data_IF_975852059289
#
_entry.id   IF_975852059289
#
_cell.length_a   1.000
_cell.length_b   1.000
_cell.length_c   1.000
_cell.angle_alpha   90.00
_cell.angle_beta   90.00
_cell.angle_gamma   90.00
#
_symmetry.space_group_name_H-M   'P 1'
#
loop_
_entity.id
_entity.type
_entity.pdbx_description
1 polymer ?
#
# COMPACT_ATOMS: atom_id res chain seq x y z
N UNK A 1 -0.63 29.79 18.41
CA UNK A 1 0.42 28.79 18.44
C UNK A 1 0.37 27.48 17.58
N UNK A 2 1.00 27.45 16.18
CA UNK A 2 0.32 26.81 15.05
C UNK A 2 2.20 26.00 14.85
N UNK A 3 3.04 25.98 16.01
CA UNK A 3 3.84 25.30 15.66
C UNK A 3 4.17 23.79 16.25
N UNK A 4 3.47 22.77 16.14
CA UNK A 4 3.39 21.62 16.18
C UNK A 4 2.90 21.19 14.62
N UNK A 5 3.11 21.61 14.00
CA UNK A 5 2.70 20.79 12.65
C UNK A 5 2.97 19.45 12.50
N UNK A 6 2.09 18.70 12.19
CA UNK A 6 2.25 16.98 12.61
C UNK A 6 3.68 16.63 12.38
N UNK A 7 4.67 16.12 13.17
CA UNK A 7 5.86 15.34 12.93
C UNK A 7 5.80 14.17 12.02
N UNK A 8 5.11 14.60 10.83
CA UNK A 8 4.88 13.77 9.53
C UNK A 8 4.91 13.92 8.87
N UNK A 9 5.90 13.71 8.06
CA UNK A 9 6.34 14.39 6.40
C UNK A 9 5.56 13.79 5.45
N UNK A 10 4.64 14.64 5.04
CA UNK A 10 3.85 14.06 3.48
C UNK A 10 4.45 13.53 2.87
N UNK A 11 5.41 13.59 2.04
CA UNK A 11 6.17 13.22 1.36
C UNK A 11 6.58 11.37 1.46
N UNK A 12 7.05 11.17 2.90
CA UNK A 12 7.27 9.99 3.09
C UNK A 12 6.16 9.03 3.40
N UNK A 13 4.94 9.57 4.02
CA UNK A 13 3.23 9.03 3.89
C UNK A 13 3.50 8.68 2.24
N UNK A 14 3.36 9.50 1.29
CA UNK A 14 2.74 9.45 0.15
C UNK A 14 3.99 7.96 -0.53
N UNK A 15 4.96 8.20 -0.29
CA UNK A 15 6.49 7.32 -0.78
C UNK A 15 6.20 5.82 0.35
N UNK A 16 6.22 5.71 1.21
CA UNK A 16 5.38 4.74 1.56
C UNK A 16 4.49 3.97 1.05
N UNK A 17 3.28 5.05 1.24
CA UNK A 17 1.99 4.52 0.41
C UNK A 17 2.24 3.72 -0.79
N UNK A 18 3.11 4.38 -1.78
CA UNK A 18 3.41 3.80 -3.38
C UNK A 18 3.85 2.23 -3.12
N UNK A 19 5.21 2.12 -1.94
CA UNK A 19 5.72 0.42 -1.41
C UNK A 19 4.91 -0.20 -0.99
N UNK A 20 3.67 0.55 -0.09
CA UNK A 20 3.15 -1.05 -0.12
C UNK A 20 2.16 -1.56 -0.85
N UNK A 21 1.56 -0.50 -1.56
CA UNK A 21 0.88 -0.56 -2.90
C UNK A 21 1.30 -1.70 -4.08
N UNK A 22 2.73 -1.36 -4.06
CA UNK A 22 3.97 -2.27 -5.32
C UNK A 22 4.13 -3.45 -4.42
N UNK A 23 4.19 -3.85 -3.23
CA UNK A 23 4.24 -5.36 -2.13
C UNK A 23 3.47 -5.87 -2.38
N UNK A 24 1.71 -4.96 -2.41
CA UNK A 24 0.55 -5.69 -2.36
C UNK A 24 0.37 -6.41 -3.61
N UNK A 25 0.66 -5.60 -4.91
CA UNK A 25 0.65 -5.98 -6.36
C UNK A 25 1.39 -7.16 -6.25
N UNK A 26 2.70 -7.06 -5.80
CA UNK A 26 3.37 -8.29 -6.18
C UNK A 26 3.11 -9.43 -5.51
N UNK A 27 2.60 -9.76 -4.58
CA UNK A 27 2.07 -10.75 -3.19
C UNK A 27 1.08 -11.23 -4.23
N UNK A 28 -0.20 -10.57 -4.95
CA UNK A 28 -1.04 -10.93 -5.47
C UNK A 28 -0.79 -11.45 -7.09
N UNK A 29 -0.05 -10.81 -7.82
CA UNK A 29 0.91 -11.32 -8.65
C UNK A 29 1.82 -13.16 -8.75
N UNK A 30 2.66 -13.08 -7.33
CA UNK A 30 2.81 -14.07 -7.01
C UNK A 30 1.93 -15.18 -6.99
N UNK A 31 1.07 -15.11 -6.10
CA UNK A 31 0.01 -15.86 -6.03
C UNK A 31 -0.42 -16.38 -7.10
N UNK A 32 -1.06 -15.65 -8.17
CA UNK A 32 -1.86 -16.27 -9.30
C UNK A 32 -0.50 -16.67 -10.17
N UNK A 33 0.71 -16.29 -10.34
CA UNK A 33 1.78 -17.21 -10.82
C UNK A 33 1.49 -18.20 -10.14
N UNK A 34 1.49 -18.96 -8.68
CA UNK A 34 1.72 -20.35 -8.30
C UNK A 34 0.25 -20.73 -8.45
N UNK A 35 -0.74 -20.35 -8.73
CA UNK A 35 -2.12 -21.22 -8.81
C UNK A 35 -2.14 -21.44 -10.20
N UNK A 36 -1.09 -21.07 -11.11
CA UNK A 36 -1.17 -21.11 -12.78
C UNK A 36 -0.12 -22.53 -12.59
N UNK A 37 0.75 -22.72 -11.94
CA UNK A 37 1.71 -23.64 -12.25
C UNK A 37 1.32 -24.92 -11.31
N UNK A 38 0.44 -24.95 -10.31
CA UNK A 38 0.07 -25.76 -9.61
C UNK A 38 -0.85 -26.45 -10.60
N UNK A 39 -1.78 -25.52 -11.88
CA UNK A 39 -2.87 -26.62 -12.15
C UNK A 39 -1.90 -27.13 -13.90
N UNK A 40 -0.58 -26.26 -13.93
CA UNK A 40 0.28 -27.04 -14.92
C UNK A 40 0.55 -28.21 -14.49
N UNK A 41 0.76 -28.25 -13.03
CA UNK A 41 1.32 -29.37 -12.57
C UNK A 41 0.49 -30.83 -12.39
N UNK A 42 -1.02 -30.81 -12.44
CA UNK A 42 -2.20 -31.01 -12.59
C UNK A 42 -2.07 -32.24 -13.80
N UNK A 43 -0.92 -32.25 -14.59
CA UNK A 43 -1.10 -32.59 -16.22
C UNK A 43 0.18 -33.69 -15.92
N UNK A 44 0.86 -33.31 -15.65
CA UNK A 44 2.20 -34.01 -14.90
C UNK A 44 1.70 -35.56 -15.33
N UNK A 45 0.89 -35.83 -14.65
CA UNK A 45 0.67 -37.48 -14.60
C UNK A 45 0.25 -37.87 -13.56
N UNK A 46 -0.04 -39.73 -13.34
CA UNK A 46 -0.53 -40.25 -11.70
C UNK A 46 0.69 -40.87 -11.29
N UNK A 47 1.43 -40.61 -12.04
CA UNK A 47 2.95 -41.71 -11.11
C UNK A 47 2.63 -41.18 -9.74
N UNK A 48 3.14 -42.78 -8.69
CA UNK A 48 3.41 -42.69 -7.30
C UNK A 48 4.21 -41.25 -6.79
N UNK A 49 5.09 -40.96 -7.77
CA UNK A 49 5.98 -39.47 -7.62
C UNK A 49 5.45 -38.56 -7.40
N UNK A 50 4.50 -37.71 -8.17
CA UNK A 50 3.70 -37.19 -8.52
C UNK A 50 2.94 -36.41 -7.75
N UNK A 51 2.31 -37.70 -7.39
CA UNK A 51 1.04 -37.76 -6.27
C UNK A 51 1.27 -37.27 -4.70
N UNK A 52 2.14 -37.94 -4.41
CA UNK A 52 3.10 -37.40 -3.20
C UNK A 52 3.59 -36.47 -3.15
N UNK A 53 4.34 -36.10 -4.00
CA UNK A 53 4.14 -34.60 -4.25
C UNK A 53 3.16 -33.49 -4.20
N UNK A 54 2.13 -33.77 -4.96
CA UNK A 54 0.85 -33.02 -4.65
C UNK A 54 -0.17 -33.40 -3.22
N UNK A 55 0.65 -34.51 -2.61
CA UNK A 55 -0.29 -34.68 -1.46
C UNK A 55 0.05 -33.52 -0.62
N UNK A 56 1.33 -33.38 -0.39
CA UNK A 56 2.71 -32.62 0.39
C UNK A 56 2.11 -31.24 0.04
N UNK A 57 2.71 -30.95 -1.08
CA UNK A 57 2.59 -29.54 -2.00
C UNK A 57 1.02 -28.49 -2.21
N UNK A 58 0.42 -29.30 -2.74
CA UNK A 58 -0.90 -29.14 -2.58
C UNK A 58 -2.02 -28.25 -1.58
N UNK A 59 -1.72 -28.50 -0.32
CA UNK A 59 -2.04 -28.07 0.54
C UNK A 59 -1.67 -26.61 0.73
N UNK A 60 -0.40 -26.46 1.14
CA UNK A 60 0.56 -25.49 1.80
C UNK A 60 0.24 -24.49 0.42
N UNK A 61 0.44 -24.79 -0.82
CA UNK A 61 0.11 -24.02 -1.98
C UNK A 61 -1.43 -23.17 -2.12
N UNK A 62 -2.04 -24.43 -1.92
CA UNK A 62 -3.63 -23.38 -2.11
C UNK A 62 -3.83 -22.55 -1.08
N UNK A 63 -3.53 -22.83 -0.02
CA UNK A 63 -3.32 -22.13 1.48
C UNK A 63 -2.68 -20.49 1.09
N UNK A 64 -1.68 -20.96 0.51
CA UNK A 64 -0.59 -19.71 -0.21
C UNK A 64 -1.85 -18.59 -1.04
N UNK A 65 -2.30 -19.67 -2.25
CA UNK A 65 -3.23 -19.23 -2.92
C UNK A 65 -4.05 -18.06 -2.56
N UNK A 66 -5.06 -18.53 -1.39
CA UNK A 66 -6.62 -18.49 -0.67
C UNK A 66 -5.38 -17.07 -0.16
N UNK A 67 -4.51 -16.74 0.65
CA UNK A 67 -4.33 -16.08 1.50
C UNK A 67 -3.52 -14.78 1.02
N UNK A 68 -2.47 -15.15 0.00
CA UNK A 68 -1.78 -13.76 -0.43
C UNK A 68 -2.50 -12.94 -1.06
N UNK A 69 -3.69 -13.31 -1.76
CA UNK A 69 -4.47 -11.49 -2.15
C UNK A 69 -4.98 -11.07 -1.12
N UNK A 70 -5.43 -11.47 -0.65
CA UNK A 70 -6.22 -10.94 0.91
C UNK A 70 -5.05 -10.18 1.49
N UNK A 71 -3.96 -10.46 2.04
CA UNK A 71 -2.68 -10.14 1.96
C UNK A 71 -2.63 -8.72 1.16
N UNK A 72 -2.07 -9.19 0.02
CA UNK A 72 -2.10 -8.03 -0.71
C UNK A 72 -2.93 -6.70 -1.26
N UNK A 73 -4.48 -6.97 -0.69
CA UNK A 73 -5.18 -6.09 -0.85
C UNK A 73 -5.33 -5.26 0.68
N UNK A 74 -4.76 -6.11 1.74
CA UNK A 74 -4.52 -4.86 3.13
C UNK A 74 -3.52 -4.28 2.92
N UNK A 75 -2.33 -4.64 2.29
CA UNK A 75 -1.14 -3.73 1.40
C UNK A 75 -1.55 -3.10 1.40
N UNK A 76 -2.32 -2.96 0.19
CA UNK A 76 -2.75 -2.12 -0.94
C UNK A 76 -3.72 -0.76 -0.09
N UNK A 77 -4.36 -1.39 0.98
CA UNK A 77 -4.97 -0.47 1.91
C UNK A 77 -4.70 0.28 2.59
N UNK A 78 -3.42 -0.20 2.78
CA UNK A 78 -3.10 0.75 4.21
C UNK A 78 -1.46 1.79 3.17
N UNK A 79 -1.70 1.66 2.00
CA UNK A 79 -1.10 2.17 0.62
C UNK A 79 -1.62 3.14 0.51
N UNK A 80 -3.23 3.20 -0.09
CA UNK A 80 -4.22 4.01 -0.23
C UNK A 80 -4.43 5.25 0.93
N UNK A 81 -4.35 4.61 1.89
CA UNK A 81 -4.75 5.25 3.54
C UNK A 81 -3.36 6.28 3.70
N UNK A 82 -2.17 5.68 3.47
CA UNK A 82 -0.74 6.42 3.43
C UNK A 82 -0.65 7.60 2.59
N UNK A 83 -1.36 7.18 1.33
CA UNK A 83 -1.47 8.73 0.23
C UNK A 83 -2.27 9.67 0.80
N UNK A 84 -3.46 8.98 1.03
CA UNK A 84 -4.59 9.98 1.04
C UNK A 84 -4.04 11.10 2.42
N UNK A 85 -3.49 10.19 3.48
CA UNK A 85 -2.98 11.10 4.47
C UNK A 85 -2.00 11.99 4.28
N UNK A 86 -1.02 11.79 3.68
CA UNK A 86 0.23 12.10 2.66
C UNK A 86 -0.47 13.70 2.25
N UNK A 87 -1.86 13.53 1.48
CA UNK A 87 -2.24 14.62 0.43
C UNK A 87 -2.54 15.55 1.10
N UNK A 88 -3.73 14.87 2.10
CA UNK A 88 -4.30 15.72 3.17
C UNK A 88 -3.93 17.09 4.26
N UNK A 89 -2.01 16.28 4.57
CA UNK A 89 -1.74 17.16 5.03
C UNK A 89 -0.53 18.18 4.50
N UNK A 90 -0.36 17.94 3.20
CA UNK A 90 0.19 18.88 2.00
C UNK A 90 -0.69 20.21 1.52
N UNK A 91 -2.06 19.82 1.43
CA UNK A 91 -3.57 20.45 1.18
C UNK A 91 -3.54 21.41 2.48
N UNK A 92 -3.35 20.66 3.82
CA UNK A 92 -3.88 21.52 4.75
C UNK A 92 -2.77 22.75 5.02
N UNK A 93 -1.09 22.39 5.11
CA UNK A 93 -0.04 23.08 5.39
C UNK A 93 -0.15 24.05 4.44
N UNK A 94 -0.79 24.12 2.51
CA UNK A 94 -0.80 25.02 1.35
C UNK A 94 -2.17 25.84 2.22
N UNK A 95 -3.11 25.41 2.42
CA UNK A 95 -4.23 26.29 3.20
C UNK A 95 -3.72 27.14 3.98
N UNK A 96 -3.12 26.53 5.21
CA UNK A 96 -2.64 27.35 6.19
C UNK A 96 -1.88 28.21 5.86
N UNK A 97 -0.64 28.54 5.11
CA UNK A 97 0.22 29.42 4.11
C UNK A 97 -0.74 30.52 3.29
N UNK A 98 -1.20 30.40 2.78
CA UNK A 98 -2.22 30.97 2.00
C UNK A 98 -3.03 31.94 2.57
N UNK A 99 -3.59 31.24 4.11
CA UNK A 99 -4.61 32.05 4.44
C UNK A 99 -3.50 32.99 5.93
N UNK A 100 -2.30 32.51 5.64
CA UNK A 100 -0.95 33.99 6.60
C UNK A 100 -0.87 34.22 5.64
N UNK A 101 -0.85 34.44 4.61
CA UNK A 101 -0.14 35.34 3.39
C UNK A 101 -1.19 36.28 3.11
N UNK A 102 -2.66 36.09 3.07
CA UNK A 102 -3.75 36.92 3.00
C UNK A 102 -3.60 37.82 4.62
N UNK A 103 -3.44 37.26 5.44
CA UNK A 103 -3.73 38.22 6.59
C UNK A 103 -2.45 39.57 7.08
N UNK A 104 -1.07 38.51 6.32
CA UNK A 104 -0.44 39.72 6.26
C UNK A 104 -0.28 40.45 5.40
N UNK A 105 -0.74 40.42 4.41
CA UNK A 105 -1.22 41.15 2.71
C UNK A 105 -2.29 42.27 3.70
N UNK A 106 -3.35 42.04 4.13
CA UNK A 106 -3.88 42.78 4.60
C UNK A 106 -3.57 43.61 6.34
N UNK A 107 -2.95 43.48 6.30
CA UNK A 107 -2.75 43.81 7.88
C UNK A 107 -2.91 45.23 8.08
N UNK A 108 -3.02 45.78 8.72
CA UNK A 108 -3.53 47.48 9.16
C UNK A 108 -1.89 48.28 9.89
N UNK A 109 -1.50 49.31 8.64
CA UNK A 109 -0.05 49.37 9.25
C UNK A 109 -0.93 50.44 10.60
N UNK A 110 -0.51 50.03 11.69
CA UNK A 110 -0.70 50.77 12.71
C UNK A 110 0.65 51.58 13.01
N UNK A 111 0.97 52.76 12.20
CA UNK A 111 1.69 53.98 12.81
C UNK A 111 2.29 54.21 14.05
N UNK A 112 3.30 53.89 14.12
CA UNK A 112 3.15 54.59 15.54
C UNK A 112 3.38 56.51 15.50
#
# INVERSE_FOLDING_TARGET
>A
MAGSGYDVDPAVLTSQGGVFNGIGSDFSGAAKKLAATLKEAEDWGDDDLIKYFMDVYAPVSAGLVKSMPTLGEGLSTIGEKLEATGGHYATTEQDQHDHLAKFAANRPKFAN
#
